data_IF_218039497076
#
_entry.id   IF_218039497076
#
_cell.length_a   1.000
_cell.length_b   1.000
_cell.length_c   1.000
_cell.angle_alpha   90.00
_cell.angle_beta   90.00
_cell.angle_gamma   90.00
#
_symmetry.space_group_name_H-M   'P 1'
#
loop_
_entity.id
_entity.type
_entity.pdbx_description
1 polymer ?
#
# COMPACT_ATOMS: atom_id res chain seq x y z
N UNK A 1 10.44 -8.02 12.80
CA UNK A 1 9.69 -7.79 11.06
C UNK A 1 10.09 -6.24 11.33
N UNK A 2 10.56 -5.46 10.77
CA UNK A 2 9.99 -3.53 10.44
C UNK A 2 8.64 -3.17 10.14
N UNK A 3 7.82 -2.95 11.10
CA UNK A 3 6.63 -1.83 10.32
C UNK A 3 7.44 -1.25 9.04
N UNK A 4 6.39 -1.30 8.48
CA UNK A 4 6.56 0.02 7.28
C UNK A 4 6.33 1.70 7.85
N UNK A 5 7.24 2.21 7.87
CA UNK A 5 7.97 3.51 8.81
C UNK A 5 6.88 4.53 8.19
N UNK A 6 6.07 4.91 7.29
CA UNK A 6 4.48 5.44 7.49
C UNK A 6 5.23 6.98 7.66
N UNK A 7 6.43 7.73 6.98
CA UNK A 7 7.28 8.73 7.66
C UNK A 7 6.92 10.26 6.40
N UNK A 8 6.88 9.14 5.58
CA UNK A 8 6.15 10.35 4.08
C UNK A 8 5.20 10.21 3.19
N UNK A 9 4.91 10.81 2.15
CA UNK A 9 4.10 10.59 1.34
C UNK A 9 4.86 9.41 0.38
N UNK A 10 4.02 8.20 0.12
CA UNK A 10 4.54 7.48 -0.58
C UNK A 10 3.32 6.72 -2.19
N UNK A 11 4.05 7.01 -3.10
CA UNK A 11 3.17 6.67 -4.44
C UNK A 11 2.67 4.73 -4.35
N UNK A 12 1.80 5.01 -4.80
CA UNK A 12 0.99 3.35 -4.68
C UNK A 12 0.47 2.93 -6.17
N UNK A 13 1.09 1.65 -6.59
CA UNK A 13 0.87 1.31 -7.88
C UNK A 13 -0.21 0.02 -8.00
N UNK A 14 -1.25 -0.14 -8.67
CA UNK A 14 -2.45 -0.98 -8.61
C UNK A 14 -1.03 -2.75 -9.63
N UNK A 15 -1.34 -3.43 -9.42
CA UNK A 15 -1.21 -4.79 -9.98
C UNK A 15 -0.80 -4.40 -11.56
N UNK A 16 -2.02 -3.43 -12.27
CA UNK A 16 -1.65 -2.92 -13.97
C UNK A 16 -0.16 -2.23 -13.70
N UNK A 17 0.42 -1.80 -12.84
CA UNK A 17 1.48 -0.69 -12.98
C UNK A 17 1.02 0.65 -13.01
N UNK A 18 -0.04 0.85 -12.98
CA UNK A 18 -0.57 2.36 -12.19
C UNK A 18 -0.53 3.21 -11.19
N UNK A 19 -0.04 4.23 -11.16
CA UNK A 19 0.16 4.96 -9.83
C UNK A 19 -1.60 5.82 -9.70
N UNK A 20 -2.47 5.02 -8.56
CA UNK A 20 -3.86 4.98 -8.82
C UNK A 20 -3.96 5.29 -7.21
N UNK A 21 -3.12 5.14 -6.32
CA UNK A 21 -3.01 5.58 -5.17
C UNK A 21 -1.88 6.03 -4.48
N UNK A 22 -1.98 6.90 -3.12
CA UNK A 22 -0.74 7.11 -2.03
C UNK A 22 -1.08 6.48 -0.84
N UNK A 23 -0.36 6.80 -0.29
CA UNK A 23 -0.07 6.98 1.75
C UNK A 23 0.40 8.40 1.87
N UNK A 24 0.07 9.08 3.08
CA UNK A 24 0.53 10.23 3.72
C UNK A 24 0.78 10.58 4.62
N UNK A 25 1.45 9.62 5.24
CA UNK A 25 2.46 9.55 6.48
C UNK A 25 1.45 8.73 7.35
N UNK A 26 0.45 8.07 6.94
CA UNK A 26 -0.76 7.30 7.74
C UNK A 26 -0.48 6.07 7.86
N UNK A 27 -1.67 4.84 8.14
CA UNK A 27 -1.92 3.88 7.83
C UNK A 27 -2.75 3.31 6.44
N UNK A 28 -3.50 4.51 6.24
CA UNK A 28 -3.97 4.40 4.68
C UNK A 28 -3.38 4.35 3.46
N UNK A 29 -4.16 3.94 2.80
CA UNK A 29 -3.92 4.00 1.21
C UNK A 29 -5.17 4.79 0.99
N UNK A 30 -4.88 5.71 -0.15
CA UNK A 30 -5.89 6.60 -0.50
C UNK A 30 -6.24 6.81 -1.94
N UNK A 31 -6.95 6.20 -2.73
CA UNK A 31 -7.15 7.00 -4.00
C UNK A 31 -6.20 8.24 -4.69
N UNK A 32 -6.63 8.77 -6.06
CA UNK A 32 -6.22 10.53 -5.82
C UNK A 32 -7.09 10.93 -5.82
N UNK A 33 -8.39 10.57 -5.73
CA UNK A 33 -9.02 12.06 -5.14
C UNK A 33 -9.27 12.22 -3.66
N UNK A 34 -8.30 11.41 -2.81
CA UNK A 34 -8.13 11.25 -1.61
C UNK A 34 -8.66 10.31 0.05
N UNK A 35 -9.76 9.44 -1.28
CA UNK A 35 -10.60 8.46 -0.51
C UNK A 35 -10.02 7.52 -0.05
N UNK A 36 -10.21 7.02 1.43
CA UNK A 36 -9.38 5.72 1.82
C UNK A 36 -9.74 4.28 1.40
N UNK A 37 -8.91 4.14 -0.06
CA UNK A 37 -9.31 2.56 -0.21
C UNK A 37 -9.00 1.36 0.49
N UNK A 38 -8.03 1.91 1.21
CA UNK A 38 -7.53 0.18 2.15
C UNK A 38 -6.73 0.78 3.54
N UNK A 39 -6.67 0.19 4.48
CA UNK A 39 -6.02 0.57 5.61
C UNK A 39 -5.25 -0.57 5.91
N UNK A 40 -3.82 -0.19 6.27
CA UNK A 40 -2.66 -0.98 6.62
C UNK A 40 -2.83 -1.28 8.31
N UNK A 41 -2.89 -2.40 8.71
CA UNK A 41 -2.93 -2.76 10.41
C UNK A 41 -1.79 -3.66 10.90
N UNK A 42 0.00 -3.16 10.89
CA UNK A 42 0.53 -3.58 11.14
C UNK A 42 1.23 -4.73 9.66
N UNK A 43 0.50 -5.78 9.24
CA UNK A 43 1.29 -6.22 8.39
C UNK A 43 -0.30 -6.66 7.14
N UNK A 44 -1.82 -6.97 8.07
CA UNK A 44 -2.44 -6.47 7.51
C UNK A 44 -3.19 -5.77 6.80
N UNK A 45 -4.12 -5.70 5.33
CA UNK A 45 -4.65 -5.22 5.05
C UNK A 45 -5.86 -5.06 4.53
N UNK A 46 -6.88 -4.06 4.92
CA UNK A 46 -7.83 -4.35 4.84
C UNK A 46 -8.61 -3.37 4.21
N UNK A 47 -9.92 -3.64 3.23
CA UNK A 47 -10.78 -2.60 2.13
C UNK A 47 -11.12 -2.06 3.37
N UNK A 48 -11.15 -0.10 2.78
CA UNK A 48 -12.04 0.53 4.19
C UNK A 48 -13.36 0.59 3.56
N UNK A 49 -14.50 0.50 3.91
CA UNK A 49 -15.97 0.76 3.79
C UNK A 49 -16.87 -0.50 3.41
N UNK A 50 -15.75 -1.59 3.79
CA UNK A 50 -16.27 -3.14 4.34
C UNK A 50 -15.55 -3.75 5.33
N UNK A 51 -16.74 -3.76 6.52
CA UNK A 51 -16.22 -4.59 7.82
C UNK A 51 -15.58 -5.49 7.55
N UNK A 52 -14.14 -5.10 8.28
CA UNK A 52 -13.50 -6.35 8.09
C UNK A 52 -13.04 -7.02 7.35
N UNK A 53 -12.51 -6.41 5.49
CA UNK A 53 -12.57 -7.09 4.51
C UNK A 53 -10.86 -7.24 4.49
N UNK A 54 -9.81 -8.16 5.12
CA UNK A 54 -8.91 -8.31 4.28
C UNK A 54 -8.78 -8.09 2.93
N UNK A 55 -7.92 -7.57 2.54
CA UNK A 55 -7.93 -7.48 1.06
C UNK A 55 -6.37 -8.18 1.12
N UNK A 56 -5.35 -8.35 1.98
CA UNK A 56 -4.23 -9.24 1.59
C UNK A 56 -2.84 -8.17 2.92
N UNK A 57 -2.07 -8.77 2.80
CA UNK A 57 -1.11 -8.50 3.91
C UNK A 57 0.55 -7.53 2.72
N UNK A 58 0.98 -6.71 3.67
CA UNK A 58 1.95 -5.88 3.11
C UNK A 58 3.20 -6.45 3.41
N UNK A 59 4.36 -6.81 2.95
CA UNK A 59 5.19 -8.12 2.40
C UNK A 59 6.27 -6.89 1.88
N UNK A 60 6.86 -5.63 3.30
CA UNK A 60 8.07 -4.95 2.70
C UNK A 60 7.42 -3.44 2.00
N UNK A 61 7.70 -3.45 0.42
CA UNK A 61 6.94 -2.32 0.12
C UNK A 61 5.53 -3.13 -0.85
N UNK A 62 5.35 -4.07 -0.76
CA UNK A 62 4.19 -4.84 -1.89
C UNK A 62 3.36 -5.31 -0.96
N UNK A 63 2.02 -5.32 -1.12
CA UNK A 63 0.65 -5.94 -0.94
C UNK A 63 0.08 -6.77 -1.72
N UNK A 64 0.47 -8.07 -1.32
CA UNK A 64 -0.04 -9.52 -1.93
C UNK A 64 -1.68 -9.65 -1.23
N UNK A 65 -2.64 -10.31 -2.20
CA UNK A 65 -3.59 -10.67 -1.73
C UNK A 65 -3.65 -12.21 -0.96
N UNK A 66 -4.48 -13.03 -0.64
CA UNK A 66 -4.29 -14.02 0.35
C UNK A 66 -3.46 -15.30 -0.77
N UNK A 67 -4.03 -14.88 -2.11
CA UNK A 67 -3.62 -16.10 -2.94
C UNK A 67 -2.11 -15.61 -3.46
N UNK A 68 -0.99 -14.91 -3.15
CA UNK A 68 0.10 -14.18 -2.66
C UNK A 68 0.09 -13.61 -4.28
N UNK A 69 -1.17 -13.03 -5.03
CA UNK A 69 -1.13 -12.12 -5.68
C UNK A 69 -0.84 -10.47 -5.60
N UNK A 70 0.05 -9.80 -6.34
CA UNK A 70 0.63 -9.12 -6.11
C UNK A 70 -0.73 -7.98 -6.16
N UNK A 71 -1.25 -7.37 -5.05
CA UNK A 71 -2.43 -6.39 -5.39
C UNK A 71 -2.12 -4.80 -5.65
N UNK A 72 -1.08 -3.90 -4.23
CA UNK A 72 -0.61 -2.52 -5.05
C UNK A 72 1.14 -3.02 -4.36
N UNK A 73 1.48 -2.21 -5.42
CA UNK A 73 3.18 -1.60 -4.86
C UNK A 73 3.50 -0.24 -3.88
N UNK A 74 3.94 -0.34 -3.20
CA UNK A 74 4.37 1.26 -2.74
C UNK A 74 6.04 1.58 -3.18
N UNK A 75 5.92 2.42 -3.51
CA UNK A 75 6.85 3.13 -4.48
C UNK A 75 7.56 4.05 -3.82
N UNK A 76 8.81 4.07 -3.64
CA UNK A 76 9.67 4.82 -2.42
C UNK A 76 10.54 5.73 -3.66
N UNK A 77 10.82 6.91 -3.30
CA UNK A 77 11.98 7.60 -4.51
C UNK A 77 13.08 7.16 -4.58
N UNK A 78 13.52 6.33 -3.29
CA UNK A 78 14.88 6.03 -3.29
C UNK A 78 15.35 4.62 -4.04
N UNK A 79 14.65 4.92 -4.87
CA UNK A 79 14.76 3.40 -5.97
C UNK A 79 15.65 4.19 -7.24
N UNK A 80 16.28 5.50 -6.72
CA UNK A 80 17.28 5.57 -7.81
C UNK A 80 18.35 4.56 -7.53
N UNK A 81 18.58 3.29 -8.13
CA UNK A 81 19.49 2.98 -8.35
C UNK A 81 20.70 3.47 -9.05
N UNK A 82 21.67 3.89 -7.82
CA UNK A 82 22.69 4.51 -8.73
C UNK A 82 23.36 4.18 -9.67
N UNK A 83 23.51 5.11 -10.78
CA UNK A 83 24.34 4.22 -11.91
C UNK A 83 25.32 5.51 -12.18
#
# INVERSE_FOLDING_TARGET
MKQFPFDKRYEVEDASGSIEYYIDGDEYIRSQDGEPGYRIKGYEVYECGVADKLAGFLEGKHITTPDADILLTILDEDSTAGY
#
